data_IF_341786505894
#
_entry.id   IF_341786505894
#
_cell.length_a   1.000
_cell.length_b   1.000
_cell.length_c   1.000
_cell.angle_alpha   90.00
_cell.angle_beta   90.00
_cell.angle_gamma   90.00
#
_symmetry.space_group_name_H-M   'P 1'
#
loop_
_entity.id
_entity.type
_entity.pdbx_description
1 polymer ?
#
# COMPACT_ATOMS: atom_id res chain seq x y z
N UNK A 1 -25.48 8.25 14.48
CA UNK A 1 -24.56 9.11 14.11
C UNK A 1 -23.63 8.54 13.40
N UNK A 2 -23.96 9.40 12.31
CA UNK A 2 -22.82 8.52 11.07
C UNK A 2 -21.59 9.28 11.22
N UNK A 3 -20.22 8.47 11.24
CA UNK A 3 -18.97 8.75 11.40
C UNK A 3 -18.59 8.87 10.27
N UNK A 4 -18.58 10.15 9.76
CA UNK A 4 -18.19 10.69 8.74
C UNK A 4 -16.81 11.11 8.64
N UNK A 5 -16.22 10.42 7.56
CA UNK A 5 -14.75 9.97 7.44
C UNK A 5 -14.07 11.46 7.61
N UNK A 6 -13.32 11.57 8.13
CA UNK A 6 -12.15 13.12 8.00
C UNK A 6 -11.82 13.30 6.56
N UNK A 7 -12.36 14.33 5.84
CA UNK A 7 -11.73 14.38 4.54
C UNK A 7 -10.58 14.98 4.47
N UNK A 8 -9.70 14.87 5.72
CA UNK A 8 -8.16 15.89 5.40
C UNK A 8 -7.06 14.98 5.76
N UNK A 9 -7.57 13.26 6.61
CA UNK A 9 -6.31 12.66 7.16
C UNK A 9 -5.41 12.36 6.10
N UNK A 10 -4.22 12.63 6.08
CA UNK A 10 -3.34 12.37 5.03
C UNK A 10 -2.86 10.85 5.43
N UNK A 11 -2.59 10.62 4.62
CA UNK A 11 -2.32 8.56 4.18
C UNK A 11 -0.87 8.56 3.34
N UNK A 12 -0.09 7.60 4.43
CA UNK A 12 1.21 7.21 4.18
C UNK A 12 1.32 6.13 3.82
N UNK A 13 2.03 5.55 2.51
CA UNK A 13 2.39 4.26 2.50
C UNK A 13 3.84 4.33 2.43
N UNK A 14 4.42 3.17 3.58
CA UNK A 14 5.58 2.29 3.39
C UNK A 14 5.65 1.05 3.26
N UNK A 15 7.00 1.00 2.70
CA UNK A 15 7.89 -0.57 2.08
C UNK A 15 8.52 -0.91 3.18
N UNK A 16 8.98 -2.13 3.69
CA UNK A 16 10.04 -2.43 3.89
C UNK A 16 10.72 -4.43 3.07
N UNK A 17 12.02 -4.30 4.18
CA UNK A 17 12.60 -5.40 3.20
C UNK A 17 12.23 -6.64 3.38
N UNK A 18 11.00 -6.51 4.23
CA UNK A 18 10.33 -8.35 4.97
C UNK A 18 9.11 -8.13 3.88
N UNK A 19 8.69 -7.32 2.75
CA UNK A 19 7.70 -7.60 1.49
C UNK A 19 6.30 -7.14 2.20
N UNK A 20 6.41 -6.25 2.95
CA UNK A 20 5.06 -5.68 3.36
C UNK A 20 4.88 -3.89 3.15
N UNK A 21 3.89 -4.01 3.11
CA UNK A 21 3.65 -2.29 3.01
C UNK A 21 3.04 -1.97 4.09
N UNK A 22 2.70 -0.37 4.46
CA UNK A 22 2.16 -0.27 5.56
C UNK A 22 1.51 1.05 5.39
N UNK A 23 0.20 1.24 5.56
CA UNK A 23 -0.76 1.93 5.25
C UNK A 23 -0.77 3.00 6.77
N UNK A 24 -0.24 4.17 6.93
CA UNK A 24 -0.19 5.00 7.76
C UNK A 24 -1.00 6.00 7.87
N UNK A 25 -2.31 6.06 8.46
CA UNK A 25 -3.35 7.57 8.99
C UNK A 25 -3.01 8.41 9.80
N UNK A 26 -3.44 10.21 9.42
CA UNK A 26 -3.17 10.68 10.38
C UNK A 26 -4.73 11.17 10.80
N UNK A 27 -4.48 11.23 12.20
CA UNK A 27 -5.44 12.04 13.18
C UNK A 27 -4.97 13.29 13.89
N UNK A 28 -5.74 13.78 14.33
CA UNK A 28 -5.40 15.07 15.48
C UNK A 28 -4.40 14.84 16.38
N UNK A 29 -4.18 13.79 16.99
CA UNK A 29 -3.37 12.87 18.16
C UNK A 29 -1.92 12.42 17.09
N UNK A 30 -1.46 12.58 15.78
CA UNK A 30 -0.59 12.16 15.00
C UNK A 30 -0.71 10.97 14.55
N UNK A 31 0.07 10.29 14.05
CA UNK A 31 -0.29 9.28 12.95
C UNK A 31 0.03 8.00 13.12
N UNK A 32 -1.20 7.14 13.00
CA UNK A 32 -1.27 5.93 12.78
C UNK A 32 -1.16 4.89 11.82
N UNK A 33 -0.42 4.01 12.28
CA UNK A 33 -0.13 2.84 10.95
C UNK A 33 -1.47 1.59 11.42
N UNK A 34 -1.80 1.37 10.36
CA UNK A 34 -2.83 0.15 10.54
C UNK A 34 -1.98 -1.09 10.69
N UNK A 35 -2.47 -1.82 11.62
CA UNK A 35 -2.03 -3.09 12.23
C UNK A 35 -1.63 -4.49 10.76
N UNK A 36 -2.81 -4.37 10.13
CA UNK A 36 -2.60 -5.26 9.36
C UNK A 36 -1.58 -4.36 7.64
N UNK A 37 -0.40 -5.26 6.99
CA UNK A 37 0.41 -4.81 6.11
C UNK A 37 -0.26 -5.35 4.73
N UNK A 38 -0.29 -4.67 3.81
CA UNK A 38 -0.64 -5.33 2.24
C UNK A 38 0.84 -6.93 2.22
N UNK A 39 0.37 -7.32 1.65
CA UNK A 39 0.84 -8.89 1.77
C UNK A 39 0.43 -9.57 0.33
N UNK A 40 2.01 -9.29 -0.70
CA UNK A 40 1.89 -10.16 -2.38
C UNK A 40 3.48 -10.35 -2.41
N UNK A 41 3.98 -9.48 -2.35
CA UNK A 41 5.26 -9.29 -2.66
C UNK A 41 6.51 -10.31 -1.21
N UNK A 42 7.37 -11.26 -2.18
CA UNK A 42 8.36 -12.10 -1.33
C UNK A 42 9.72 -11.31 -1.64
N UNK A 43 10.06 -10.34 -1.81
CA UNK A 43 11.05 -9.75 -1.61
C UNK A 43 10.89 -8.35 -1.14
N UNK A 44 12.05 -7.43 -1.21
CA UNK A 44 11.81 -5.90 -0.73
C UNK A 44 11.27 -5.17 -1.34
N UNK A 45 10.91 -4.30 -0.88
CA UNK A 45 9.95 -3.32 -1.55
C UNK A 45 10.75 -1.91 -1.83
N UNK A 46 10.84 -2.34 -2.76
CA UNK A 46 11.80 -0.64 -3.63
C UNK A 46 11.07 0.44 -4.00
N UNK A 47 9.90 0.36 -4.69
CA UNK A 47 9.08 1.39 -5.32
C UNK A 47 7.73 1.52 -4.48
N UNK A 48 7.07 2.64 -4.08
CA UNK A 48 5.47 2.91 -4.08
C UNK A 48 4.74 3.92 -4.42
N UNK A 49 4.18 4.26 -5.33
CA UNK A 49 3.02 4.70 -5.87
C UNK A 49 1.58 4.97 -5.61
N UNK A 50 1.34 6.06 -4.64
CA UNK A 50 -0.27 6.07 -4.84
C UNK A 50 -0.68 6.49 -6.68
N UNK A 51 -1.92 6.18 -7.18
CA UNK A 51 -2.39 6.30 -8.29
C UNK A 51 -2.83 8.23 -8.10
N UNK A 52 -2.40 8.41 -9.20
CA UNK A 52 -3.09 10.09 -9.28
C UNK A 52 -4.29 10.40 -9.68
N UNK A 53 -5.25 9.28 -9.70
CA UNK A 53 -6.45 9.92 -10.26
C UNK A 53 -7.80 8.87 -9.75
N UNK A 54 -6.87 7.83 -8.98
CA UNK A 54 -7.87 7.05 -8.04
C UNK A 54 -7.16 6.97 -6.32
N UNK A 55 -7.71 7.55 -5.34
CA UNK A 55 -7.37 7.39 -4.67
C UNK A 55 -7.08 6.42 -3.13
N UNK A 56 -7.68 5.16 -4.28
CA UNK A 56 -8.14 3.75 -3.07
C UNK A 56 -6.66 3.11 -3.86
N UNK A 57 -6.52 3.42 -4.26
CA UNK A 57 -5.44 3.14 -6.10
C UNK A 57 -3.70 3.20 -5.44
N UNK A 58 -3.16 1.96 -5.33
CA UNK A 58 -1.20 2.49 -5.35
C UNK A 58 -0.39 1.42 -6.24
N UNK A 59 0.69 1.44 -6.51
CA UNK A 59 1.11 0.52 -7.18
C UNK A 59 2.78 0.24 -6.04
N UNK A 60 3.56 -0.66 -6.63
CA UNK A 60 4.52 -0.94 -5.97
C UNK A 60 5.39 -1.98 -7.06
N UNK A 61 6.60 -1.79 -6.49
CA UNK A 61 7.48 -2.69 -7.06
C UNK A 61 8.83 -3.33 -6.50
N UNK A 62 8.83 -4.53 -6.72
CA UNK A 62 10.11 -5.01 -5.46
C UNK A 62 11.00 -6.20 -5.97
N UNK A 63 11.85 -5.93 -5.23
CA UNK A 63 13.34 -7.08 -5.63
C UNK A 63 12.94 -8.39 -5.76
N UNK A 64 11.87 -9.14 -6.06
CA UNK A 64 10.89 -10.31 -6.45
C UNK A 64 10.45 -10.53 -7.77
N UNK A 65 11.08 -9.35 -8.43
CA UNK A 65 10.65 -9.07 -9.92
C UNK A 65 9.41 -8.87 -10.29
N UNK A 66 8.55 -8.66 -9.19
CA UNK A 66 7.18 -8.25 -9.50
C UNK A 66 6.26 -6.86 -9.37
N UNK A 67 5.69 -6.44 -10.12
CA UNK A 67 5.28 -5.42 -10.24
C UNK A 67 3.57 -5.11 -9.81
N UNK A 68 3.06 -4.69 -8.80
CA UNK A 68 1.85 -5.11 -8.16
C UNK A 68 0.72 -3.92 -8.10
N UNK A 69 -0.43 -4.06 -8.29
CA UNK A 69 -1.30 -2.89 -7.98
C UNK A 69 -2.32 -3.64 -6.70
N UNK A 70 -2.59 -2.68 -6.10
CA UNK A 70 -3.33 -2.65 -4.35
C UNK A 70 -4.64 -1.64 -4.77
N UNK A 71 -5.68 -1.90 -3.95
CA UNK A 71 -6.57 -1.61 -3.26
C UNK A 71 -6.62 -1.50 -2.49
N UNK A 72 -6.80 -0.09 -1.34
CA UNK A 72 -6.70 -0.04 -0.09
C UNK A 72 -8.01 -0.46 1.04
N UNK A 73 -8.94 -0.72 -0.11
CA UNK A 73 -10.62 -1.40 0.19
C UNK A 73 -10.54 -3.12 0.57
N UNK A 74 -9.59 -3.36 0.01
CA UNK A 74 -9.28 -4.94 -0.36
C UNK A 74 -9.12 -5.47 0.90
N UNK A 75 -10.06 -6.49 1.46
CA UNK A 75 -9.70 -7.54 2.56
C UNK A 75 -9.23 -8.52 2.36
N UNK A 76 -8.51 -8.21 3.70
CA UNK A 76 -6.83 -9.55 3.75
C UNK A 76 -5.60 -8.18 2.78
N UNK A 77 -6.06 -7.08 2.50
CA UNK A 77 -4.71 -6.47 2.01
C UNK A 77 -3.98 -7.20 0.74
N UNK A 78 -4.28 -7.72 -0.30
CA UNK A 78 -3.81 -8.94 -1.35
C UNK A 78 -3.91 -7.72 -2.28
N UNK A 79 -2.96 -8.12 -3.48
CA UNK A 79 -2.71 -7.02 -4.48
C UNK A 79 -4.16 -7.33 -5.36
N UNK A 80 -4.42 -6.80 -6.00
CA UNK A 80 -5.51 -6.82 -6.75
C UNK A 80 -5.20 -7.53 -7.65
N UNK A 81 -4.15 -7.27 -8.66
CA UNK A 81 -3.57 -7.78 -10.24
C UNK A 81 -2.23 -7.55 -9.78
N UNK A 82 -0.99 -7.78 -10.69
CA UNK A 82 -0.03 -7.26 -11.48
C UNK A 82 0.94 -8.33 -12.46
N UNK A 83 1.78 -8.21 -12.56
CA UNK A 83 2.84 -8.99 -13.27
C UNK A 83 4.29 -9.35 -12.61
N UNK A 84 4.41 -10.56 -12.56
CA UNK A 84 5.38 -11.29 -12.43
C UNK A 84 5.95 -11.23 -13.23
N UNK A 85 7.40 -11.22 -13.30
CA UNK A 85 8.85 -11.25 -13.77
C UNK A 85 8.49 -9.79 -14.49
N UNK A 86 8.66 -8.89 -13.92
CA UNK A 86 7.85 -7.21 -14.63
C UNK A 86 9.45 -6.40 -15.00
N UNK A 87 11.23 -7.21 -14.60
CA UNK A 87 11.90 -6.55 -14.43
C UNK A 87 12.88 -7.57 -13.96
N UNK A 88 14.21 -7.37 -14.18
CA UNK A 88 14.96 -8.25 -13.48
C UNK A 88 15.61 -7.71 -12.28
N UNK A 89 16.19 -8.47 -11.54
CA UNK A 89 16.70 -8.80 -10.29
C UNK A 89 18.05 -7.61 -9.70
#
# INVERSE_FOLDING_TARGET
SSGGANPSALRLLTGDIHSKIYLTTTTPSGFNPLSQPFISHTSSVEDIQWSPTEPTIFASCSADCSVQIWDVRTRGRQSATGIDHAHES
#
